data_IF_421140385017
#
_entry.id   IF_421140385017
#
_cell.length_a   1.000
_cell.length_b   1.000
_cell.length_c   1.000
_cell.angle_alpha   90.00
_cell.angle_beta   90.00
_cell.angle_gamma   90.00
#
_symmetry.space_group_name_H-M   'P 1'
#
loop_
_entity.id
_entity.type
_entity.pdbx_description
1 polymer ?
#
# COMPACT_ATOMS: atom_id res chain seq x y z
N UNK A 1 39.45 55.01 6.40
CA UNK A 1 38.53 54.08 6.44
C UNK A 1 38.19 52.92 5.36
N UNK A 2 38.97 52.46 5.01
CA UNK A 2 38.66 51.77 3.72
C UNK A 2 38.10 50.60 3.89
N UNK A 3 37.17 49.46 4.50
CA UNK A 3 37.22 48.18 4.78
C UNK A 3 35.60 48.50 4.67
N UNK A 4 34.82 49.56 4.85
CA UNK A 4 33.18 49.12 4.43
C UNK A 4 32.55 48.99 3.26
N UNK A 5 33.58 49.48 2.35
CA UNK A 5 32.42 49.26 0.90
C UNK A 5 32.74 47.71 0.46
N UNK A 6 33.32 46.93 0.78
CA UNK A 6 33.25 45.46 -0.06
C UNK A 6 32.93 44.57 0.75
N UNK A 7 31.47 44.74 1.96
CA UNK A 7 30.67 43.59 2.15
C UNK A 7 30.07 43.55 1.33
N UNK A 8 30.47 42.71 0.43
CA UNK A 8 29.49 41.87 -0.82
C UNK A 8 28.17 41.36 0.09
N UNK A 9 27.15 41.37 0.64
CA UNK A 9 26.00 40.57 1.51
C UNK A 9 26.15 39.29 0.75
N UNK A 10 27.00 38.50 0.80
CA UNK A 10 27.03 37.08 0.13
C UNK A 10 25.71 36.16 0.15
N UNK A 11 24.58 36.44 0.00
CA UNK A 11 23.27 36.28 0.04
C UNK A 11 22.28 36.36 -0.98
N UNK A 12 22.61 35.44 -2.30
CA UNK A 12 21.52 35.18 -3.06
C UNK A 12 20.20 35.13 -2.96
N UNK A 13 19.06 35.78 -2.81
CA UNK A 13 17.64 35.42 -2.12
C UNK A 13 16.89 35.10 -3.70
N UNK A 14 17.39 35.07 -4.68
CA UNK A 14 16.82 35.23 -5.76
C UNK A 14 15.78 35.79 -6.02
N UNK A 15 14.93 37.29 -5.31
CA UNK A 15 14.26 38.15 -5.37
C UNK A 15 13.91 38.36 -6.71
N UNK A 16 14.20 37.79 -7.79
CA UNK A 16 13.16 37.79 -8.73
C UNK A 16 12.72 36.78 -9.71
N UNK A 17 12.92 35.63 -8.71
CA UNK A 17 12.34 34.18 -8.97
C UNK A 17 11.16 33.73 -8.23
N UNK A 18 10.22 34.33 -8.14
CA UNK A 18 8.87 33.62 -7.17
C UNK A 18 8.88 31.95 -6.74
N UNK A 19 8.99 31.85 -5.86
CA UNK A 19 8.84 30.29 -5.12
C UNK A 19 6.98 29.98 -6.22
N UNK A 20 7.21 28.67 -6.68
CA UNK A 20 5.86 27.54 -7.45
C UNK A 20 5.89 26.43 -6.68
N UNK A 21 4.15 26.40 -5.93
CA UNK A 21 4.20 24.77 -5.82
C UNK A 21 4.47 23.92 -6.94
N UNK A 22 4.81 22.80 -6.71
CA UNK A 22 5.07 21.67 -7.66
C UNK A 22 3.14 20.89 -7.61
N UNK A 23 3.08 20.14 -8.58
CA UNK A 23 1.95 19.79 -8.39
C UNK A 23 1.93 18.14 -8.38
N UNK A 24 1.48 17.36 -7.56
CA UNK A 24 1.44 15.90 -7.24
C UNK A 24 0.40 15.15 -7.92
N UNK A 25 0.67 14.92 -9.32
CA UNK A 25 -0.14 14.47 -10.39
C UNK A 25 -0.59 12.53 -10.23
N UNK A 26 -0.24 12.46 -9.05
CA UNK A 26 -1.39 11.02 -9.32
C UNK A 26 -2.72 11.04 -9.09
N UNK A 27 -3.60 10.18 -10.01
CA UNK A 27 -4.88 10.46 -9.79
C UNK A 27 -5.85 10.54 -8.47
N UNK A 28 -6.46 11.70 -8.84
CA UNK A 28 -7.40 11.57 -6.76
C UNK A 28 -6.46 11.93 -5.97
N UNK A 29 -5.33 12.15 -5.79
CA UNK A 29 -4.56 12.28 -4.83
C UNK A 29 -4.04 13.93 -4.35
N UNK A 30 -4.26 14.41 -5.47
CA UNK A 30 -3.57 16.01 -5.36
C UNK A 30 -3.74 16.80 -4.04
N UNK A 31 -4.71 16.55 -3.27
CA UNK A 31 -5.22 16.91 -1.84
C UNK A 31 -4.48 16.41 -0.78
N UNK A 32 -4.03 15.22 -0.66
CA UNK A 32 -3.53 14.26 0.21
C UNK A 32 -2.52 14.80 1.27
N UNK A 33 -2.15 14.80 2.25
CA UNK A 33 -1.04 15.39 3.53
C UNK A 33 0.07 14.99 2.77
N UNK A 34 1.33 15.87 3.02
CA UNK A 34 2.46 15.29 2.34
C UNK A 34 3.31 13.63 2.65
N UNK A 35 2.53 13.65 4.03
CA UNK A 35 3.10 12.19 4.30
C UNK A 35 2.41 10.99 3.45
N UNK A 36 1.55 11.58 3.33
CA UNK A 36 0.74 10.28 2.42
C UNK A 36 0.76 10.55 1.25
N UNK A 37 1.29 11.68 0.11
CA UNK A 37 1.48 11.65 -1.37
C UNK A 37 2.71 11.07 -0.76
N UNK A 38 3.91 11.13 -0.07
CA UNK A 38 5.05 11.09 0.31
C UNK A 38 5.19 9.10 0.06
N UNK A 39 4.23 8.25 0.89
CA UNK A 39 3.77 6.83 0.93
C UNK A 39 3.30 6.81 -0.36
N UNK A 40 2.59 7.15 -1.35
CA UNK A 40 1.72 6.92 -2.58
C UNK A 40 2.95 6.79 -3.28
N UNK A 41 3.94 8.17 -3.84
CA UNK A 41 5.31 8.25 -4.43
C UNK A 41 5.98 7.18 -4.45
N UNK A 42 6.01 6.39 -3.02
CA UNK A 42 7.34 5.02 -2.98
C UNK A 42 6.48 3.56 -3.64
N UNK A 43 4.93 3.66 -3.88
CA UNK A 43 4.26 2.58 -4.41
C UNK A 43 4.12 3.01 -6.19
N UNK A 44 4.01 4.22 -6.17
CA UNK A 44 3.63 4.85 -7.58
C UNK A 44 4.95 5.79 -8.21
N UNK A 45 5.74 4.94 -8.85
CA UNK A 45 6.98 5.91 -9.69
C UNK A 45 6.39 7.59 -10.05
N UNK A 46 6.91 8.03 -9.48
CA UNK A 46 6.26 9.50 -9.86
C UNK A 46 6.83 10.19 -11.15
N UNK A 47 7.61 9.33 -12.13
CA UNK A 47 7.52 9.52 -13.44
C UNK A 47 6.22 8.90 -14.27
N UNK A 48 5.90 7.91 -13.88
CA UNK A 48 5.37 6.76 -14.98
C UNK A 48 3.87 7.18 -14.41
N UNK A 49 3.84 7.28 -13.04
CA UNK A 49 2.29 7.31 -11.93
C UNK A 49 2.01 5.36 -12.18
N UNK A 50 2.81 4.59 -12.42
CA UNK A 50 2.48 3.39 -12.25
C UNK A 50 3.33 2.32 -11.29
N UNK A 51 3.18 1.11 -11.13
CA UNK A 51 3.03 0.44 -10.14
C UNK A 51 4.00 -1.16 -10.66
N UNK A 52 4.33 -2.17 -10.65
CA UNK A 52 4.45 -3.22 -11.16
C UNK A 52 4.79 -4.10 -9.39
N UNK A 53 3.91 -4.45 -8.37
CA UNK A 53 3.33 -4.84 -7.01
C UNK A 53 3.85 -6.83 -7.30
N UNK A 54 4.68 -7.22 -6.60
CA UNK A 54 4.62 -8.33 -5.97
C UNK A 54 4.08 -9.11 -5.31
N UNK A 55 2.90 -9.57 -5.18
CA UNK A 55 2.01 -10.16 -4.36
C UNK A 55 2.03 -11.74 -4.07
N UNK A 56 2.54 -11.75 -2.24
CA UNK A 56 2.46 -13.54 -2.14
C UNK A 56 2.18 -13.39 -0.50
N UNK A 57 0.93 -13.03 -0.75
CA UNK A 57 -0.12 -12.63 0.66
C UNK A 57 -0.88 -14.22 0.79
N UNK A 58 -0.71 -14.30 -0.15
CA UNK A 58 -2.33 -15.83 -0.48
C UNK A 58 -2.34 -16.87 0.83
N UNK A 59 -0.91 -17.29 1.06
CA UNK A 59 -0.88 -18.03 3.02
C UNK A 59 -1.65 -17.38 3.93
N UNK A 60 -2.44 -16.21 3.95
CA UNK A 60 -3.02 -15.60 4.81
C UNK A 60 -4.25 -16.13 5.16
N UNK A 61 -5.19 -17.28 4.42
CA UNK A 61 -6.12 -18.23 4.31
C UNK A 61 -6.17 -19.30 3.64
N UNK A 62 -4.66 -19.45 2.97
CA UNK A 62 -4.54 -20.54 1.66
C UNK A 62 -4.00 -21.92 2.37
N UNK A 63 -2.62 -21.56 3.68
CA UNK A 63 -1.60 -21.88 3.71
C UNK A 63 -0.29 -22.24 2.39
N UNK A 64 0.16 -23.11 2.38
CA UNK A 64 1.68 -23.16 1.94
C UNK A 64 0.84 -23.10 0.28
N UNK A 65 0.49 -22.33 -0.73
CA UNK A 65 -0.33 -22.56 -1.78
C UNK A 65 1.43 -23.09 -2.91
N UNK A 66 1.39 -23.26 -3.83
CA UNK A 66 2.20 -23.59 -4.94
C UNK A 66 2.85 -22.59 -5.51
N UNK A 67 3.81 -22.71 -4.80
CA UNK A 67 5.09 -21.61 -5.41
C UNK A 67 5.91 -20.73 -4.23
N UNK A 68 4.95 -20.72 -3.21
CA UNK A 68 4.56 -19.72 -1.57
C UNK A 68 5.46 -20.56 -0.72
N UNK A 69 5.46 -21.88 -0.87
CA UNK A 69 6.07 -23.08 0.04
C UNK A 69 7.40 -22.71 0.59
N UNK A 70 8.62 -22.08 0.15
CA UNK A 70 9.36 -21.14 0.43
C UNK A 70 9.73 -19.93 -0.10
N UNK A 71 9.28 -18.76 0.37
CA UNK A 71 9.41 -17.53 0.44
C UNK A 71 11.06 -17.59 0.28
N UNK A 72 11.34 -17.57 1.05
CA UNK A 72 12.73 -17.17 1.47
C UNK A 72 13.81 -17.71 0.63
N UNK A 73 13.34 -18.81 -0.31
CA UNK A 73 13.88 -19.06 -1.39
C UNK A 73 13.94 -18.96 -2.81
N UNK A 74 12.48 -19.38 -3.08
CA UNK A 74 11.72 -18.75 -4.07
C UNK A 74 11.33 -17.60 -5.00
N UNK A 75 10.74 -17.06 -4.02
CA UNK A 75 10.55 -15.70 -3.69
C UNK A 75 11.59 -14.21 -3.35
N UNK A 76 12.27 -14.61 -2.55
CA UNK A 76 13.17 -13.91 -2.16
C UNK A 76 13.94 -13.37 -3.49
N UNK A 77 14.52 -14.25 -4.77
CA UNK A 77 15.43 -13.39 -5.55
C UNK A 77 14.28 -12.38 -6.29
N UNK A 78 13.26 -12.38 -6.42
CA UNK A 78 12.15 -11.71 -7.11
C UNK A 78 12.43 -10.35 -6.33
N UNK A 79 12.26 -10.17 -5.28
CA UNK A 79 12.44 -8.54 -4.39
C UNK A 79 12.55 -7.59 -5.21
N UNK A 80 13.84 -7.46 -5.56
CA UNK A 80 14.98 -6.85 -6.33
C UNK A 80 14.00 -6.04 -7.46
N UNK A 81 13.43 -6.69 -8.33
CA UNK A 81 12.66 -6.53 -9.27
C UNK A 81 11.53 -5.55 -9.66
N UNK A 82 10.51 -5.99 -8.13
CA UNK A 82 9.45 -5.31 -7.79
C UNK A 82 9.54 -3.69 -7.54
N UNK A 83 8.66 -2.89 -8.16
CA UNK A 83 8.81 -1.73 -7.21
C UNK A 83 8.09 -1.75 -5.79
N UNK A 84 7.33 -2.61 -5.43
CA UNK A 84 6.55 -2.62 -4.03
C UNK A 84 6.04 -3.76 -3.46
N UNK A 85 6.76 -4.30 -2.65
CA UNK A 85 5.68 -6.18 -2.08
C UNK A 85 4.68 -5.68 -1.63
N UNK A 86 4.16 -6.97 -1.66
CA UNK A 86 2.43 -7.41 -0.92
C UNK A 86 2.71 -8.64 0.00
N UNK A 87 2.69 -8.20 1.14
CA UNK A 87 2.43 -9.24 2.43
C UNK A 87 1.90 -9.11 3.39
N UNK A 88 2.06 -10.23 4.28
CA UNK A 88 1.56 -10.27 5.19
C UNK A 88 2.29 -10.09 6.45
N UNK A 89 2.32 -9.38 7.44
CA UNK A 89 3.03 -8.74 8.83
C UNK A 89 4.21 -9.99 9.47
N UNK A 90 3.12 -11.22 9.03
CA UNK A 90 4.34 -12.47 9.57
C UNK A 90 5.58 -12.55 8.84
N UNK A 91 4.78 -12.74 7.44
CA UNK A 91 6.11 -13.00 6.64
C UNK A 91 7.03 -11.85 6.20
N UNK A 92 6.55 -10.88 6.51
CA UNK A 92 7.46 -9.94 6.26
C UNK A 92 8.89 -9.43 7.50
N UNK A 93 8.07 -9.92 8.68
CA UNK A 93 9.14 -10.33 9.80
C UNK A 93 10.02 -11.20 9.58
N UNK A 94 9.63 -12.17 9.50
CA UNK A 94 10.36 -14.01 9.54
C UNK A 94 11.31 -14.01 7.91
N UNK A 95 11.17 -13.76 6.97
CA UNK A 95 11.52 -14.11 5.51
C UNK A 95 12.02 -13.15 4.71
N UNK A 96 11.67 -12.14 5.16
CA UNK A 96 12.24 -10.56 4.09
C UNK A 96 12.84 -9.82 5.00
N UNK A 97 14.21 -9.65 4.11
CA UNK A 97 15.30 -9.03 4.79
C UNK A 97 15.02 -7.69 4.98
N UNK A 98 15.15 -6.69 5.86
CA UNK A 98 14.94 -5.52 6.17
C UNK A 98 15.48 -4.57 5.00
N UNK A 99 17.01 -5.35 4.70
CA UNK A 99 18.12 -4.83 3.83
C UNK A 99 17.55 -4.55 2.29
N UNK A 100 16.44 -5.58 2.13
CA UNK A 100 16.36 -5.17 0.28
C UNK A 100 15.59 -3.87 0.17
N UNK A 101 14.90 -3.08 1.26
CA UNK A 101 14.76 -1.34 1.00
C UNK A 101 13.66 -1.53 0.09
N UNK A 102 12.31 -1.61 -0.14
CA UNK A 102 11.14 -2.05 -0.90
C UNK A 102 10.37 -1.71 -0.21
N UNK A 103 9.32 -0.65 -0.66
CA UNK A 103 7.94 -0.45 -0.32
C UNK A 103 7.10 -1.34 0.00
N UNK A 104 6.63 -1.32 0.75
CA UNK A 104 5.81 -2.87 1.36
C UNK A 104 4.23 -1.97 1.68
N UNK A 105 3.09 -2.94 0.97
CA UNK A 105 1.60 -2.71 1.02
C UNK A 105 1.49 -4.22 2.45
N UNK A 106 0.87 -4.12 3.52
CA UNK A 106 0.58 -4.77 4.29
C UNK A 106 -0.69 -5.79 4.13
N UNK A 107 -0.57 -6.96 3.74
CA UNK A 107 -2.64 -7.36 4.27
C UNK A 107 -2.58 -7.39 5.71
N UNK A 108 -4.10 -6.77 5.53
CA UNK A 108 -4.48 -5.98 6.71
C UNK A 108 -5.84 -6.62 7.06
N UNK A 109 -6.40 -7.75 6.49
CA UNK A 109 -7.11 -8.58 6.53
C UNK A 109 -7.42 -9.55 6.59
N UNK A 110 -8.06 -11.23 7.12
CA UNK A 110 -7.75 -11.93 7.09
C UNK A 110 -8.83 -12.84 8.30
N UNK A 111 -8.25 -13.58 8.95
CA UNK A 111 -9.32 -14.57 9.65
C UNK A 111 -10.15 -15.67 9.49
N UNK A 112 -10.42 -15.71 7.67
CA UNK A 112 -10.71 -16.57 7.23
C UNK A 112 -9.75 -17.75 6.51
N UNK A 113 -10.48 -19.08 6.17
CA UNK A 113 -9.87 -20.23 5.38
C UNK A 113 -10.28 -20.42 4.07
N UNK A 114 -9.38 -21.51 3.89
CA UNK A 114 -10.16 -22.23 2.37
C UNK A 114 -11.22 -22.98 2.85
N UNK A 115 -11.58 -23.27 4.08
CA UNK A 115 -12.45 -24.41 4.60
C UNK A 115 -13.99 -24.22 5.08
N UNK A 116 -13.90 -22.68 5.18
CA UNK A 116 -15.06 -21.77 6.03
C UNK A 116 -15.41 -20.69 4.58
N UNK A 117 -16.34 -19.66 5.09
CA UNK A 117 -16.58 -18.82 4.26
C UNK A 117 -15.83 -17.80 3.98
N UNK A 118 -15.66 -17.92 2.74
CA UNK A 118 -14.22 -16.99 2.29
C UNK A 118 -14.75 -15.22 2.66
N UNK A 119 -15.65 -14.78 2.49
CA UNK A 119 -16.26 -13.39 2.67
C UNK A 119 -15.88 -12.73 4.49
N UNK A 120 -16.05 -14.49 5.11
CA UNK A 120 -16.02 -13.67 6.50
C UNK A 120 -14.07 -13.13 7.22
N UNK A 121 -13.96 -12.32 6.82
CA UNK A 121 -13.02 -11.82 7.10
C UNK A 121 -12.94 -10.71 8.13
N UNK A 122 -12.20 -10.58 8.92
CA UNK A 122 -12.03 -9.04 10.27
C UNK A 122 -10.54 -8.14 9.68
N UNK A 123 -10.15 -7.16 10.05
CA UNK A 123 -9.19 -6.62 10.28
C UNK A 123 -7.95 -7.10 10.77
N UNK A 124 -6.62 -7.68 10.40
CA UNK A 124 -5.99 -8.73 10.33
C UNK A 124 -4.61 -7.70 11.25
N UNK A 125 -4.23 -6.27 11.29
CA UNK A 125 -3.05 -6.03 11.70
C UNK A 125 -3.85 -4.39 12.25
N UNK A 126 -3.47 -4.11 13.47
CA UNK A 126 -3.78 -2.68 13.71
C UNK A 126 -2.70 -1.74 13.31
N UNK A 127 -3.62 -0.72 13.38
CA UNK A 127 -2.72 0.60 12.18
C UNK A 127 -1.26 0.84 13.17
N UNK A 128 -1.26 0.73 14.17
CA UNK A 128 -0.21 1.07 15.16
C UNK A 128 0.91 0.17 14.49
N UNK A 129 1.00 -1.34 13.79
CA UNK A 129 1.62 -2.38 14.01
C UNK A 129 2.01 -2.34 12.43
N UNK A 130 1.30 -1.59 11.85
CA UNK A 130 1.77 -0.91 10.15
C UNK A 130 2.32 0.36 10.10
N UNK A 131 2.60 1.08 11.16
CA UNK A 131 3.21 2.14 11.22
C UNK A 131 4.83 1.89 11.49
N UNK A 132 4.58 0.50 12.77
CA UNK A 132 5.53 0.27 12.95
C UNK A 132 6.76 -0.73 12.01
N UNK A 133 6.21 -1.35 10.97
CA UNK A 133 6.51 -1.94 9.71
C UNK A 133 7.03 -0.79 9.03
N UNK A 134 6.69 0.35 9.06
CA UNK A 134 7.16 1.51 7.96
C UNK A 134 6.47 0.54 6.52
N UNK A 135 5.16 0.26 6.62
CA UNK A 135 4.35 0.27 5.38
C UNK A 135 3.89 1.29 4.26
N UNK A 136 3.46 1.31 3.41
CA UNK A 136 3.38 2.51 2.29
C UNK A 136 1.73 2.10 2.44
N UNK A 137 1.52 0.73 2.23
CA UNK A 137 -0.17 0.91 2.37
C UNK A 137 -0.54 0.12 3.18
N UNK A 138 -1.54 -0.06 3.74
CA UNK A 138 -2.40 -1.42 4.46
C UNK A 138 -3.35 -2.21 3.37
N UNK A 139 -3.67 -2.93 3.30
CA UNK A 139 -4.67 -3.98 2.16
C UNK A 139 -5.91 -4.38 2.82
N UNK A 140 -7.23 -4.25 2.11
CA UNK A 140 -8.13 -5.18 3.15
C UNK A 140 -8.50 -5.69 2.08
N UNK A 141 -9.99 -6.76 1.95
CA UNK A 141 -10.75 -7.41 0.95
C UNK A 141 -12.35 -6.46 1.52
N UNK A 142 -12.91 -6.29 0.37
CA UNK A 142 -14.23 -5.82 0.20
C UNK A 142 -14.99 -7.16 -0.74
N UNK A 143 -15.82 -7.50 -0.34
CA UNK A 143 -16.60 -8.96 -0.87
C UNK A 143 -18.10 -8.30 -0.94
N UNK A 144 -18.29 -7.41 -2.08
CA UNK A 144 -19.48 -7.02 -2.81
C UNK A 144 -20.36 -8.70 -3.30
N UNK A 145 -21.52 -8.60 -2.32
CA UNK A 145 -22.21 -9.78 -3.24
C UNK A 145 -22.63 -10.77 -2.35
N UNK A 146 -21.23 -10.78 -1.37
CA UNK A 146 -21.21 -12.10 -0.23
C UNK A 146 -21.82 -11.79 0.74
N UNK A 147 -21.86 -13.60 1.70
CA UNK A 147 -22.69 -13.47 2.90
C UNK A 147 -21.87 -12.38 3.66
N UNK A 148 -20.28 -11.76 3.90
CA UNK A 148 -20.01 -11.25 5.05
C UNK A 148 -19.73 -9.49 4.33
N UNK A 149 -20.29 -9.22 3.12
CA UNK A 149 -20.37 -7.98 2.78
C UNK A 149 -20.00 -6.52 3.41
N UNK A 150 -21.23 -6.68 4.57
CA UNK A 150 -21.41 -5.75 5.48
C UNK A 150 -20.03 -5.07 6.64
N UNK A 151 -19.62 -6.60 6.93
CA UNK A 151 -18.16 -6.68 7.10
C UNK A 151 -17.15 -6.11 6.48
N UNK A 152 -16.59 -6.56 5.53
CA UNK A 152 -16.46 -6.14 4.90
C UNK A 152 -16.05 -4.98 4.48
N UNK A 153 -16.61 -4.00 3.81
CA UNK A 153 -17.16 -2.83 3.93
C UNK A 153 -16.33 -2.02 5.54
N UNK A 154 -17.20 -2.53 6.44
CA UNK A 154 -16.74 -2.03 7.81
C UNK A 154 -14.90 -2.06 7.74
N UNK A 155 -14.61 -3.52 7.62
CA UNK A 155 -13.09 -3.28 7.78
C UNK A 155 -12.03 -2.28 7.19
N UNK A 156 -12.92 -1.78 5.61
CA UNK A 156 -12.47 -0.64 4.95
C UNK A 156 -12.54 0.45 5.73
N UNK A 157 -13.87 0.76 5.96
CA UNK A 157 -14.09 2.20 7.17
C UNK A 157 -13.06 2.21 8.20
N UNK A 158 -13.02 1.27 9.34
CA UNK A 158 -12.16 0.94 10.31
C UNK A 158 -10.12 2.02 9.95
N UNK A 159 -9.93 0.27 8.58
CA UNK A 159 -8.91 0.97 8.66
C UNK A 159 -8.20 2.43 7.79
N UNK A 160 -9.57 3.02 6.77
CA UNK A 160 -9.33 4.57 6.74
C UNK A 160 -9.27 5.46 7.66
N UNK A 161 -9.86 5.06 8.72
CA UNK A 161 -10.55 5.60 9.75
C UNK A 161 -8.89 5.96 10.48
N UNK A 162 -8.02 4.79 10.64
CA UNK A 162 -7.02 4.63 11.39
C UNK A 162 -5.75 5.47 10.84
N UNK A 163 -5.83 4.88 9.47
CA UNK A 163 -5.21 5.20 8.39
C UNK A 163 -4.66 7.14 8.29
N UNK A 164 -6.27 7.36 8.29
CA UNK A 164 -6.15 8.91 8.04
C UNK A 164 -5.51 9.71 9.02
N UNK A 165 -5.44 8.55 10.53
CA UNK A 165 -4.75 9.86 11.42
C UNK A 165 -3.06 9.89 11.28
N UNK A 166 -2.55 8.99 10.48
CA UNK A 166 -1.16 8.19 10.47
C UNK A 166 -0.73 8.82 9.22
N UNK A 167 -1.70 9.49 8.13
CA UNK A 167 -0.91 9.78 6.38
C UNK A 167 -1.08 8.15 5.84
N UNK A 168 -1.92 6.57 6.15
CA UNK A 168 -1.43 5.59 5.93
C UNK A 168 -2.62 5.51 4.74
N UNK A 169 -2.29 5.21 3.45
CA UNK A 169 -3.27 4.89 2.61
C UNK A 169 -3.84 3.56 2.51
N UNK A 170 -4.94 3.23 2.02
CA UNK A 170 -5.72 2.11 2.05
C UNK A 170 -6.22 1.94 0.99
N UNK A 171 -6.05 0.03 0.11
CA UNK A 171 -5.68 -0.35 -1.26
C UNK A 171 -7.13 -1.50 -0.28
N UNK A 172 -8.36 -1.08 -1.31
CA UNK A 172 -9.54 -2.07 -1.25
C UNK A 172 -9.29 -2.79 -2.50
N UNK A 173 -9.44 -4.43 -2.11
CA UNK A 173 -8.92 -5.46 -2.83
C UNK A 173 -10.70 -6.16 -3.46
N UNK A 174 -10.90 -6.00 -4.41
CA UNK A 174 -12.79 -6.60 -4.91
C UNK A 174 -12.07 -8.25 -4.93
N UNK A 175 -13.06 -8.51 -3.47
CA UNK A 175 -13.06 -10.19 -3.23
C UNK A 175 -14.20 -11.12 -3.93
N UNK A 176 -13.90 -11.90 -4.93
CA UNK A 176 -15.08 -12.37 -5.66
C UNK A 176 -15.37 -13.60 -5.11
N UNK A 177 -16.68 -13.74 -5.14
CA UNK A 177 -17.14 -14.91 -4.84
C UNK A 177 -17.52 -16.09 -5.96
N UNK A 178 -17.47 -17.46 -5.69
CA UNK A 178 -17.05 -18.50 -6.59
C UNK A 178 -18.59 -18.53 -7.19
N UNK A 179 -19.53 -18.13 -6.65
CA UNK A 179 -20.90 -18.22 -7.24
C UNK A 179 -21.83 -16.95 -8.05
N UNK A 180 -20.52 -16.04 -8.22
CA UNK A 180 -21.12 -14.77 -9.41
C UNK A 180 -20.98 -15.46 -10.66
N UNK A 181 -21.74 -14.97 -10.97
CA UNK A 181 -21.99 -14.95 -12.97
C UNK A 181 -20.98 -14.35 -12.93
N UNK A 182 -19.92 -15.22 -14.22
CA UNK A 182 -18.89 -14.21 -15.13
C UNK A 182 -19.80 -13.19 -15.99
N UNK A 183 -20.84 -12.09 -15.17
CA UNK A 183 -21.26 -11.26 -16.55
C UNK A 183 -20.96 -9.62 -16.43
N UNK A 184 -21.58 -9.13 -16.76
CA UNK A 184 -21.15 -7.74 -17.05
C UNK A 184 -21.08 -6.91 -15.83
N UNK A 185 -21.19 -6.92 -14.91
CA UNK A 185 -21.05 -6.76 -13.34
C UNK A 185 -20.41 -7.40 -12.53
N UNK A 186 -20.35 -8.56 -13.15
CA UNK A 186 -18.71 -9.37 -12.38
C UNK A 186 -17.32 -8.67 -12.68
N UNK A 187 -17.55 -8.18 -14.25
CA UNK A 187 -16.04 -7.49 -14.69
C UNK A 187 -15.76 -6.13 -14.27
N UNK A 188 -17.11 -5.03 -14.21
CA UNK A 188 -17.23 -4.14 -13.13
C UNK A 188 -16.14 -3.72 -11.88
N UNK A 189 -16.73 -5.05 -11.42
CA UNK A 189 -15.87 -5.27 -9.84
C UNK A 189 -14.64 -5.96 -9.89
N UNK A 190 -14.12 -6.58 -10.73
CA UNK A 190 -12.45 -7.51 -10.88
C UNK A 190 -11.89 -5.74 -11.34
N UNK A 191 -10.28 -6.34 -10.81
CA UNK A 191 -9.46 -4.45 -11.41
C UNK A 191 -8.96 -5.26 -12.81
N UNK A 192 -8.82 -4.27 -13.51
CA UNK A 192 -8.52 -4.00 -15.25
C UNK A 192 -7.05 -3.94 -14.41
#
# INVERSE_FOLDING_TARGET
>A
MADLDDIKDGKDFHTDKPQTNTLFALKGCGALDWGMQSRLARIFNPKTRKTVMLAFDHGYFQGPTTGLERIDINIAPLFEYADVLMCTRGILRSVVPPAINKPVVLRASGANSILTELSNEAVAVAMDDAVRLNTCAAAAQVYIGSEHEHQSIKNIIQLIDAGLRVGMPIMSVTGLCIDMARDKPYFSLAPV
#
